data_IF_897801407125
#
_entry.id   IF_897801407125
#
_cell.length_a   1.000
_cell.length_b   1.000
_cell.length_c   1.000
_cell.angle_alpha   90.00
_cell.angle_beta   90.00
_cell.angle_gamma   90.00
#
_symmetry.space_group_name_H-M   'P 1'
#
loop_
_entity.id
_entity.type
_entity.pdbx_description
1 polymer ?
#
# COMPACT_ATOMS: atom_id res chain seq x y z
N UNK A 1 -17.15 -26.22 0.25
CA UNK A 1 -16.34 -25.08 0.45
C UNK A 1 -16.56 -23.89 -0.30
N UNK A 2 -17.15 -23.73 -1.26
CA UNK A 2 -17.26 -22.69 -2.23
C UNK A 2 -19.05 -21.94 -1.77
N UNK A 3 -19.14 -21.38 -0.42
CA UNK A 3 -20.49 -20.90 -0.86
C UNK A 3 -20.62 -19.92 -0.16
N UNK A 4 -19.44 -18.71 0.07
CA UNK A 4 -19.37 -17.62 0.84
C UNK A 4 -19.12 -16.49 0.14
N UNK A 5 -18.76 -16.77 -1.13
CA UNK A 5 -18.42 -15.77 -2.11
C UNK A 5 -19.81 -14.99 -2.50
N UNK A 6 -21.05 -15.22 -2.53
CA UNK A 6 -22.43 -14.56 -3.14
C UNK A 6 -22.66 -13.13 -1.80
N UNK A 7 -21.82 -12.57 -1.55
CA UNK A 7 -22.35 -11.10 -0.98
C UNK A 7 -22.74 -10.45 -2.52
N UNK A 8 -24.07 -9.94 -2.81
CA UNK A 8 -24.75 -9.50 -3.63
C UNK A 8 -24.37 -7.71 -3.75
N UNK A 9 -24.32 -7.06 -2.71
CA UNK A 9 -23.76 -5.75 -2.39
C UNK A 9 -22.43 -5.36 -2.08
N UNK A 10 -21.54 -4.78 -2.18
CA UNK A 10 -20.59 -4.08 -1.58
C UNK A 10 -21.02 -3.39 -0.93
N UNK A 11 -20.52 -2.76 0.28
CA UNK A 11 -21.16 -2.08 1.19
C UNK A 11 -20.48 -0.63 1.43
N UNK A 12 -21.16 0.25 1.43
CA UNK A 12 -20.37 1.93 1.75
C UNK A 12 -19.06 1.94 2.68
N UNK A 13 -19.51 0.72 3.92
CA UNK A 13 -17.77 0.78 4.60
C UNK A 13 -16.82 -0.23 3.78
N UNK A 14 -17.27 -1.43 3.10
CA UNK A 14 -15.96 -1.70 2.61
C UNK A 14 -15.37 -0.87 1.32
N UNK A 15 -15.96 0.07 0.57
CA UNK A 15 -15.79 1.03 -0.43
C UNK A 15 -14.94 1.79 0.33
N UNK A 16 -15.36 2.40 1.56
CA UNK A 16 -14.43 3.29 2.38
C UNK A 16 -13.05 2.88 2.91
N UNK A 17 -13.12 1.25 3.39
CA UNK A 17 -12.20 0.77 3.68
C UNK A 17 -11.28 0.39 2.26
N UNK A 18 -11.80 -0.31 1.39
CA UNK A 18 -10.87 -0.19 0.19
C UNK A 18 -10.22 1.14 -0.30
N UNK A 19 -10.55 2.08 0.03
CA UNK A 19 -10.15 3.33 -0.52
C UNK A 19 -9.01 3.44 0.69
N UNK A 20 -9.32 2.95 2.01
CA UNK A 20 -8.04 3.94 3.41
C UNK A 20 -6.95 2.65 2.85
N UNK A 21 -7.10 1.46 2.49
CA UNK A 21 -6.12 0.58 1.95
C UNK A 21 -5.19 0.51 0.99
N UNK A 22 -5.53 1.69 -0.29
CA UNK A 22 -5.18 2.17 -1.16
C UNK A 22 -4.14 2.98 -1.23
N UNK A 23 -5.18 4.57 -0.13
CA UNK A 23 -4.25 5.68 0.06
C UNK A 23 -3.46 5.49 0.87
N UNK A 24 -3.13 4.53 2.07
CA UNK A 24 -2.11 5.10 2.90
C UNK A 24 -1.10 4.05 2.02
N UNK A 25 -1.05 3.12 1.57
CA UNK A 25 0.16 2.61 0.95
C UNK A 25 0.85 3.75 -0.53
N UNK A 26 -0.13 4.16 -0.73
CA UNK A 26 -0.05 5.36 -2.09
C UNK A 26 1.10 6.73 -1.23
N UNK A 27 0.44 6.95 -0.26
CA UNK A 27 1.02 8.32 0.38
C UNK A 27 2.44 7.30 1.28
N UNK A 28 2.46 6.30 1.43
CA UNK A 28 3.52 6.18 1.57
C UNK A 28 4.97 5.52 0.89
N UNK A 29 4.36 5.40 -0.57
CA UNK A 29 4.57 5.14 -1.61
C UNK A 29 5.61 6.80 -2.14
N UNK A 30 4.86 7.69 -2.11
CA UNK A 30 5.14 9.12 -2.22
C UNK A 30 6.22 9.76 -1.60
N UNK A 31 6.06 8.98 0.27
CA UNK A 31 7.03 10.05 1.04
C UNK A 31 8.22 8.97 0.25
N UNK A 32 8.44 7.92 0.40
CA UNK A 32 9.18 7.47 -0.09
C UNK A 32 9.91 7.67 -1.58
N UNK A 33 9.30 7.84 -2.70
CA UNK A 33 9.76 8.27 -3.54
C UNK A 33 10.57 9.70 -3.50
N UNK A 34 9.93 10.55 -2.75
CA UNK A 34 10.50 11.92 -2.36
C UNK A 34 11.55 12.22 -1.69
N UNK A 35 11.37 10.93 -0.74
CA UNK A 35 12.51 10.89 0.07
C UNK A 35 13.65 10.17 -0.49
N UNK A 36 13.59 9.64 -1.94
CA UNK A 36 14.93 8.90 -2.67
C UNK A 36 15.23 10.07 -3.61
N UNK A 37 14.56 11.03 -4.35
CA UNK A 37 14.91 11.73 -4.87
C UNK A 37 15.48 12.71 -4.19
N UNK A 38 15.88 13.32 -3.14
CA UNK A 38 16.49 13.94 -2.22
C UNK A 38 17.73 13.59 -1.92
N UNK A 39 17.70 12.27 -1.60
CA UNK A 39 18.37 11.45 -0.91
C UNK A 39 19.79 11.93 -1.18
N UNK A 40 20.57 12.04 -0.08
CA UNK A 40 22.08 13.17 -0.51
C UNK A 40 23.03 11.76 -0.92
N UNK A 41 22.89 10.69 -0.67
CA UNK A 41 23.67 9.78 -1.06
C UNK A 41 23.85 9.36 -2.51
N UNK A 42 22.74 10.00 -3.53
CA UNK A 42 22.76 9.30 -4.92
C UNK A 42 23.30 10.78 -5.34
N UNK A 43 23.79 11.92 -4.77
CA UNK A 43 24.22 12.54 -5.68
C UNK A 43 26.07 12.70 -5.60
N UNK A 44 26.95 12.78 -6.22
CA UNK A 44 28.87 12.55 -6.25
C UNK A 44 29.05 13.98 -5.74
N UNK A 45 29.41 14.04 -4.75
CA UNK A 45 30.04 14.79 -3.74
C UNK A 45 29.26 15.16 -2.14
N UNK A 46 28.21 14.11 -1.93
CA UNK A 46 28.21 13.91 -0.29
C UNK A 46 27.91 15.43 0.44
N UNK A 47 26.88 16.28 -0.47
CA UNK A 47 26.96 17.70 0.63
C UNK A 47 25.62 17.32 1.64
N UNK A 48 26.21 18.12 2.58
CA UNK A 48 24.86 17.74 4.05
C UNK A 48 23.90 18.55 3.46
N UNK A 49 23.82 19.45 2.32
CA UNK A 49 22.60 20.13 2.08
C UNK A 49 21.67 19.61 0.94
N UNK A 50 20.43 19.20 0.81
CA UNK A 50 20.13 18.77 -0.17
C UNK A 50 20.47 19.72 -1.59
N UNK A 51 20.41 18.11 -2.77
CA UNK A 51 20.84 19.19 -4.06
C UNK A 51 19.80 19.80 -4.26
N UNK A 52 20.42 20.92 -5.15
CA UNK A 52 19.66 22.08 -5.97
C UNK A 52 19.04 21.07 -7.05
N UNK A 53 19.68 19.98 -7.40
CA UNK A 53 18.46 19.07 -8.72
C UNK A 53 18.32 17.60 -7.92
N UNK A 54 16.94 17.35 -8.73
CA UNK A 54 15.83 16.26 -8.53
C UNK A 54 16.41 15.53 -9.17
N UNK A 55 16.37 13.98 -8.73
CA UNK A 55 16.81 12.50 -9.43
C UNK A 55 15.61 12.56 -10.32
N UNK A 56 14.34 12.69 -10.23
CA UNK A 56 13.41 12.38 -11.18
C UNK A 56 12.87 14.05 -11.33
N UNK A 57 13.49 14.51 -13.18
CA UNK A 57 12.95 15.30 -13.66
C UNK A 57 11.35 15.32 -14.09
N UNK A 58 10.77 13.94 -14.38
CA UNK A 58 9.87 14.49 -14.76
C UNK A 58 8.53 13.68 -13.99
N UNK A 59 7.41 15.10 -13.67
CA UNK A 59 6.77 14.48 -12.70
C UNK A 59 5.47 13.59 -12.67
N UNK A 60 5.96 12.57 -13.54
CA UNK A 60 4.96 11.55 -13.90
C UNK A 60 5.68 10.54 -13.41
N UNK A 61 6.48 10.57 -12.60
CA UNK A 61 7.48 9.28 -12.07
C UNK A 61 6.41 9.13 -10.40
N UNK A 62 6.12 10.52 -9.72
CA UNK A 62 5.68 10.27 -8.75
C UNK A 62 4.13 9.77 -8.68
N UNK A 63 3.27 10.62 -9.80
CA UNK A 63 2.34 9.71 -10.41
C UNK A 63 2.10 8.47 -10.36
N UNK A 64 2.94 7.81 -11.28
CA UNK A 64 3.06 6.34 -11.36
C UNK A 64 3.21 5.85 -10.41
N UNK A 65 4.25 6.09 -9.39
CA UNK A 65 5.12 5.32 -8.78
C UNK A 65 3.92 5.13 -7.13
N UNK A 66 3.23 5.94 -7.39
CA UNK A 66 2.55 6.42 -6.16
C UNK A 66 1.61 5.42 -6.31
N UNK A 67 0.80 5.54 -7.87
CA UNK A 67 -0.38 4.70 -8.20
C UNK A 67 0.21 3.08 -7.90
N UNK A 68 1.37 2.62 -8.63
CA UNK A 68 1.81 1.80 -7.98
C UNK A 68 1.60 1.02 -7.17
N UNK A 69 2.51 1.61 -5.71
CA UNK A 69 2.91 1.44 -4.61
C UNK A 69 1.66 1.42 -3.86
N UNK A 70 0.25 2.33 -4.22
CA UNK A 70 -0.86 2.37 -3.72
C UNK A 70 -1.70 1.27 -3.84
N UNK A 71 -1.58 0.32 -5.53
CA UNK A 71 -1.92 -1.14 -5.68
C UNK A 71 -0.75 -1.95 -5.37
N UNK A 72 -0.06 -2.05 -5.23
CA UNK A 72 0.83 -3.62 -4.47
C UNK A 72 0.74 -3.06 -2.97
N UNK A 73 0.31 -2.21 -2.47
CA UNK A 73 0.20 -2.03 -0.67
C UNK A 73 -1.70 -2.72 -0.56
N UNK A 74 -2.41 -2.20 -1.50
CA UNK A 74 -3.73 -2.54 -1.41
C UNK A 74 -3.84 -3.85 -1.62
N UNK A 75 -3.46 -4.45 -2.45
CA UNK A 75 -3.35 -6.14 -2.46
C UNK A 75 -2.76 -6.75 -1.42
N UNK A 76 -1.17 -6.36 -0.94
CA UNK A 76 -0.77 -6.89 0.00
C UNK A 76 -1.32 -6.89 1.55
N UNK A 77 -2.14 -5.71 1.65
CA UNK A 77 -2.77 -5.33 2.75
C UNK A 77 -4.05 -6.15 3.04
N UNK A 78 -4.66 -6.67 2.09
CA UNK A 78 -5.89 -7.45 1.80
C UNK A 78 -5.59 -8.99 2.04
N UNK A 79 -4.36 -9.29 1.59
CA UNK A 79 -3.72 -11.18 1.46
C UNK A 79 -3.65 -10.98 3.38
N UNK A 80 -3.02 -10.10 3.80
CA UNK A 80 -2.68 -10.15 4.96
C UNK A 80 -4.16 -10.01 5.95
N UNK A 81 -4.60 -9.37 5.78
CA UNK A 81 -6.75 -9.28 6.69
C UNK A 81 -7.39 -10.61 6.21
N UNK A 82 -7.17 -11.22 4.75
CA UNK A 82 -7.27 -12.54 4.60
C UNK A 82 -6.99 -13.48 5.65
N UNK A 83 -5.72 -13.62 5.27
CA UNK A 83 -4.94 -14.99 5.99
C UNK A 83 -5.53 -14.72 7.44
N UNK A 84 -5.41 -13.58 8.41
CA UNK A 84 -6.00 -13.53 9.70
C UNK A 84 -7.35 -13.69 9.90
N UNK A 85 -7.85 -13.94 9.15
CA UNK A 85 -9.24 -14.03 8.93
C UNK A 85 -9.38 -15.24 8.89
N UNK A 86 -8.77 -16.10 8.25
CA UNK A 86 -9.22 -17.34 7.72
C UNK A 86 -8.73 -18.16 9.12
N UNK A 87 -7.85 -17.74 9.87
CA UNK A 87 -6.83 -17.93 11.10
C UNK A 87 -7.97 -18.32 12.43
N UNK A 88 -8.37 -17.10 12.75
CA UNK A 88 -9.65 -16.74 13.66
C UNK A 88 -10.43 -17.74 13.04
N UNK A 89 -11.11 -18.14 11.95
CA UNK A 89 -12.16 -19.01 11.91
C UNK A 89 -11.52 -20.47 11.95
N UNK A 90 -10.73 -20.93 11.94
CA UNK A 90 -9.94 -21.96 12.10
C UNK A 90 -9.94 -22.50 13.82
N UNK A 91 -9.56 -21.53 14.62
CA UNK A 91 -9.29 -21.48 15.97
C UNK A 91 -10.61 -21.49 16.54
N UNK A 92 -11.81 -20.67 16.00
CA UNK A 92 -13.19 -20.89 16.38
C UNK A 92 -14.19 -22.36 16.14
N UNK A 93 -13.75 -23.03 15.12
CA UNK A 93 -13.97 -24.48 14.67
C UNK A 93 -13.12 -25.21 15.98
N UNK A 94 -12.53 -24.84 16.35
CA UNK A 94 -11.17 -25.87 17.27
C UNK A 94 -11.56 -26.09 18.87
N UNK A 95 -12.66 -24.54 18.81
CA UNK A 95 -13.27 -24.25 20.54
C UNK A 95 -14.37 -25.09 20.63
N UNK A 96 -15.36 -25.37 19.59
CA UNK A 96 -16.68 -25.18 19.22
C UNK A 96 -16.84 -27.32 19.08
N UNK A 97 -15.29 -27.50 18.97
CA UNK A 97 -15.52 -29.12 19.51
C UNK A 97 -15.32 -29.74 20.69
#
# INVERSE_FOLDING_TARGET
>A
MIHRVRKTRVTRNEIIADLIFFFVPALIALIALYVFDIHWNFYPGGSLFPPMKYIFTDPWIYVSGTLVGGFVGFFLIKLVVLGIHEEEAMQARKTKK
#
